data_IF_910129816888
#
_entry.id   IF_910129816888
#
_cell.length_a   1.000
_cell.length_b   1.000
_cell.length_c   1.000
_cell.angle_alpha   90.00
_cell.angle_beta   90.00
_cell.angle_gamma   90.00
#
_symmetry.space_group_name_H-M   'P 1'
#
loop_
_entity.id
_entity.type
_entity.pdbx_description
1 polymer ?
#
# COMPACT_ATOMS: atom_id res chain seq x y z
N UNK A 1 -28.04 -33.54 -12.62
CA UNK A 1 -27.06 -33.73 -13.76
C UNK A 1 -25.50 -32.70 -13.05
N UNK A 2 -24.59 -33.05 -12.53
CA UNK A 2 -23.36 -32.42 -11.81
C UNK A 2 -22.67 -32.98 -13.14
N UNK A 3 -22.26 -31.26 -13.29
CA UNK A 3 -21.37 -30.99 -14.18
C UNK A 3 -20.13 -30.57 -13.79
N UNK A 4 -18.87 -31.81 -13.91
CA UNK A 4 -17.48 -31.68 -13.15
C UNK A 4 -17.10 -30.95 -13.89
N UNK A 5 -16.10 -29.27 -13.62
CA UNK A 5 -15.40 -28.33 -14.49
C UNK A 5 -14.02 -29.39 -14.11
N UNK A 6 -13.27 -29.88 -15.04
CA UNK A 6 -12.07 -30.18 -15.14
C UNK A 6 -11.04 -29.13 -15.39
N UNK A 7 -10.02 -28.69 -14.34
CA UNK A 7 -8.99 -27.74 -14.55
C UNK A 7 -7.85 -28.84 -14.86
N UNK A 8 -7.40 -28.66 -15.86
CA UNK A 8 -6.24 -28.64 -16.24
C UNK A 8 -5.13 -28.21 -15.84
N UNK A 9 -4.38 -28.82 -14.69
CA UNK A 9 -3.15 -27.75 -14.44
C UNK A 9 -1.85 -28.06 -15.44
N UNK A 10 -1.27 -27.27 -16.59
CA UNK A 10 -0.42 -27.42 -17.46
C UNK A 10 0.63 -27.04 -16.90
N UNK A 11 1.76 -28.03 -16.34
CA UNK A 11 3.04 -27.71 -15.48
C UNK A 11 4.16 -27.89 -16.91
N UNK A 12 4.52 -26.45 -17.48
CA UNK A 12 5.66 -26.17 -18.11
C UNK A 12 7.30 -26.10 -17.14
N UNK A 13 7.61 -27.08 -17.47
CA UNK A 13 9.06 -27.22 -16.76
C UNK A 13 9.86 -26.68 -18.09
N UNK A 14 10.24 -25.75 -17.87
CA UNK A 14 11.48 -25.59 -18.35
C UNK A 14 13.01 -25.45 -17.83
N UNK A 15 13.44 -26.43 -18.84
CA UNK A 15 14.89 -26.65 -18.41
C UNK A 15 16.03 -26.10 -19.02
N UNK A 16 16.25 -24.94 -18.33
CA UNK A 16 17.55 -23.88 -18.84
C UNK A 16 18.96 -24.85 -18.98
N UNK A 17 19.51 -25.35 -20.07
CA UNK A 17 20.68 -25.75 -20.55
C UNK A 17 21.72 -24.86 -20.35
N UNK A 18 22.84 -24.51 -19.33
CA UNK A 18 23.78 -24.07 -19.61
C UNK A 18 24.73 -24.40 -20.29
N UNK A 19 25.47 -23.61 -21.51
CA UNK A 19 26.39 -23.72 -22.03
C UNK A 19 27.63 -22.62 -22.30
N UNK A 20 28.49 -22.86 -21.57
CA UNK A 20 29.62 -22.61 -21.58
C UNK A 20 30.69 -21.83 -22.92
N UNK A 21 31.03 -21.33 -23.51
CA UNK A 21 32.30 -20.80 -24.28
C UNK A 21 32.28 -19.58 -24.32
N UNK A 22 33.51 -19.16 -23.78
CA UNK A 22 34.02 -17.85 -24.06
C UNK A 22 34.43 -17.17 -25.04
N UNK A 23 34.47 -16.06 -25.11
CA UNK A 23 35.55 -15.04 -25.59
C UNK A 23 35.12 -13.43 -25.45
N UNK A 24 36.20 -12.95 -25.30
CA UNK A 24 36.15 -11.60 -24.75
C UNK A 24 35.94 -10.87 -26.43
N UNK A 25 35.00 -9.73 -25.69
CA UNK A 25 34.81 -8.52 -26.41
C UNK A 25 34.37 -7.53 -25.59
N UNK A 26 34.73 -6.38 -25.83
CA UNK A 26 33.94 -4.99 -24.76
C UNK A 26 33.45 -4.39 -25.42
N UNK A 27 32.17 -4.84 -25.17
CA UNK A 27 30.86 -3.65 -25.61
C UNK A 27 30.57 -3.23 -24.21
N UNK A 28 30.55 -1.83 -24.04
CA UNK A 28 29.54 -1.19 -23.08
C UNK A 28 27.94 -1.49 -22.78
N UNK A 29 27.56 -2.68 -22.74
CA UNK A 29 25.93 -1.84 -22.54
C UNK A 29 25.52 -1.82 -21.02
N UNK A 30 25.63 -0.76 -21.32
CA UNK A 30 24.70 0.25 -20.04
C UNK A 30 23.47 -0.81 -20.04
N UNK A 31 23.59 -1.82 -19.39
CA UNK A 31 22.53 -2.63 -18.84
C UNK A 31 21.82 -1.22 -17.23
N UNK A 32 21.19 -0.64 -17.93
CA UNK A 32 20.01 -0.48 -16.80
C UNK A 32 19.73 -1.01 -16.22
N UNK A 33 20.69 -1.03 -15.28
CA UNK A 33 19.44 -2.37 -13.94
C UNK A 33 19.01 -1.10 -13.10
N UNK A 34 17.65 -0.67 -13.81
CA UNK A 34 17.07 0.23 -13.01
C UNK A 34 16.70 0.21 -11.26
N UNK A 35 17.80 0.10 -10.72
CA UNK A 35 18.30 -0.26 -9.33
C UNK A 35 15.89 0.39 -8.25
N UNK A 36 15.60 -0.64 -7.92
CA UNK A 36 14.42 -1.47 -7.69
C UNK A 36 14.43 -0.70 -6.31
N UNK A 37 13.82 0.44 -6.16
CA UNK A 37 13.68 1.30 -4.74
C UNK A 37 12.05 0.98 -3.66
N UNK A 38 12.15 -0.23 -2.72
CA UNK A 38 11.13 -0.33 -1.93
C UNK A 38 10.96 0.77 -0.74
N UNK A 39 9.91 1.19 -0.70
CA UNK A 39 9.57 2.00 0.91
C UNK A 39 9.74 1.75 2.19
N UNK A 40 10.67 2.23 2.75
CA UNK A 40 10.66 1.39 4.49
C UNK A 40 9.93 2.14 5.72
N UNK A 41 10.20 1.39 6.56
CA UNK A 41 10.03 2.87 7.72
C UNK A 41 8.86 3.44 7.55
N UNK A 42 7.16 2.94 7.20
CA UNK A 42 6.26 3.10 7.20
C UNK A 42 5.46 3.82 8.43
N UNK A 43 4.59 4.59 8.87
CA UNK A 43 4.10 4.64 9.84
C UNK A 43 2.50 5.43 9.67
N UNK A 44 1.93 5.24 10.30
CA UNK A 44 0.03 5.20 10.29
C UNK A 44 -0.53 6.20 11.71
N UNK A 45 -0.12 7.09 11.57
CA UNK A 45 -1.36 8.07 12.79
C UNK A 45 -2.16 8.50 12.30
N UNK A 46 -3.45 8.29 13.16
CA UNK A 46 -5.17 8.82 13.19
C UNK A 46 -5.25 9.41 13.79
N UNK A 47 -5.66 11.38 13.99
CA UNK A 47 -5.98 11.74 14.56
C UNK A 47 -7.60 12.20 14.38
N UNK A 48 -8.84 11.75 15.41
CA UNK A 48 -9.69 12.22 15.41
C UNK A 48 -10.18 13.60 15.51
N UNK A 49 -10.82 14.26 15.20
CA UNK A 49 -11.16 15.89 14.83
C UNK A 49 -11.97 16.18 16.38
N UNK A 50 -11.50 17.01 16.92
CA UNK A 50 -11.94 17.30 18.15
C UNK A 50 -12.01 16.17 19.60
N UNK A 51 -11.16 15.35 19.24
CA UNK A 51 -10.64 14.61 20.46
C UNK A 51 -9.97 15.45 21.57
N UNK A 52 -10.29 14.93 22.84
CA UNK A 52 -10.09 15.53 24.17
C UNK A 52 -10.46 14.85 25.22
N UNK A 53 -10.19 15.26 26.42
CA UNK A 53 -10.47 14.34 27.68
C UNK A 53 -11.90 14.31 27.89
N UNK A 54 -12.80 15.61 27.41
CA UNK A 54 -13.96 15.96 27.55
C UNK A 54 -14.85 15.06 26.78
N UNK A 55 -14.49 15.35 25.17
CA UNK A 55 -14.84 14.64 24.24
C UNK A 55 -13.73 13.37 23.60
N UNK A 56 -13.79 12.25 24.12
CA UNK A 56 -13.01 10.98 23.64
C UNK A 56 -13.01 10.58 22.39
N UNK A 57 -14.38 10.93 21.57
CA UNK A 57 -15.01 10.16 20.77
C UNK A 57 -14.56 11.32 18.89
N UNK A 58 -14.30 12.61 19.96
CA UNK A 58 -13.94 13.71 18.93
C UNK A 58 -15.18 14.58 19.13
N UNK A 59 -15.58 15.71 18.28
CA UNK A 59 -16.34 16.42 18.25
C UNK A 59 -17.99 16.29 17.89
N UNK A 60 -17.81 15.14 17.47
CA UNK A 60 -19.55 14.28 16.43
C UNK A 60 -19.39 14.61 15.48
N UNK A 61 -18.27 15.38 14.34
CA UNK A 61 -18.31 15.24 13.24
C UNK A 61 -17.91 13.81 12.04
N UNK A 62 -17.71 12.99 13.24
CA UNK A 62 -16.92 11.78 12.21
C UNK A 62 -15.61 12.06 11.70
N UNK A 63 -14.77 13.51 11.60
CA UNK A 63 -13.69 13.26 10.50
C UNK A 63 -12.54 13.07 11.22
N UNK A 64 -11.77 12.67 10.54
CA UNK A 64 -9.87 11.88 10.86
C UNK A 64 -9.02 12.49 10.15
N UNK A 65 -8.32 13.04 10.59
CA UNK A 65 -6.90 12.95 9.95
C UNK A 65 -5.68 12.13 9.74
N UNK A 66 -5.37 11.30 8.71
CA UNK A 66 -4.48 10.53 8.85
C UNK A 66 -3.31 11.10 8.04
N UNK A 67 -2.22 10.78 9.05
CA UNK A 67 -0.78 11.48 8.48
C UNK A 67 0.10 9.68 8.59
N UNK A 68 0.40 9.42 7.37
CA UNK A 68 1.87 8.81 7.09
C UNK A 68 2.49 9.02 6.65
N UNK A 69 4.20 8.55 6.85
CA UNK A 69 5.41 8.83 6.73
C UNK A 69 5.89 7.62 6.28
N UNK A 70 6.85 7.52 5.15
CA UNK A 70 7.82 6.72 4.91
C UNK A 70 9.32 6.91 4.41
N UNK A 71 10.32 6.40 4.36
CA UNK A 71 11.34 6.56 3.59
C UNK A 71 11.57 6.21 2.56
N UNK A 72 11.87 7.09 0.78
CA UNK A 72 11.71 6.72 -0.63
C UNK A 72 10.23 6.30 -0.96
N UNK A 73 9.50 6.99 -0.28
CA UNK A 73 8.21 7.01 -0.12
C UNK A 73 8.03 8.35 -1.20
N UNK A 74 6.81 8.28 -2.85
CA UNK A 74 6.79 9.43 -3.44
C UNK A 74 5.37 9.46 -3.22
N UNK A 75 4.46 8.77 -2.90
CA UNK A 75 3.06 9.07 -2.86
C UNK A 75 2.09 7.80 -1.71
N UNK A 76 0.85 8.49 -1.66
CA UNK A 76 0.32 6.96 -0.39
C UNK A 76 -0.91 7.25 -0.97
N UNK A 77 -1.64 6.12 -0.60
CA UNK A 77 -2.96 5.79 -0.73
C UNK A 77 -3.52 5.43 0.15
N UNK A 78 -4.61 5.85 0.64
CA UNK A 78 -5.68 5.17 2.26
C UNK A 78 -6.89 5.27 1.71
N UNK A 79 -6.70 4.11 1.99
CA UNK A 79 -8.46 3.40 1.83
C UNK A 79 -9.12 3.01 2.94
N UNK A 80 -10.29 3.77 2.98
CA UNK A 80 -11.14 3.89 4.86
C UNK A 80 -12.23 2.70 4.84
N UNK A 81 -12.13 1.96 4.73
CA UNK A 81 -12.91 0.74 4.62
C UNK A 81 -14.55 0.48 3.71
N UNK A 82 -14.46 2.04 3.46
CA UNK A 82 -15.75 1.37 2.52
C UNK A 82 -15.91 1.86 0.87
N UNK A 83 -14.73 1.42 0.51
CA UNK A 83 -14.53 1.63 -1.07
C UNK A 83 -13.73 2.71 -1.71
N UNK A 84 -13.97 3.95 -0.48
CA UNK A 84 -13.38 5.31 -0.88
C UNK A 84 -12.02 5.37 -0.56
N UNK A 85 -11.38 5.68 -2.01
CA UNK A 85 -9.92 5.52 -1.60
C UNK A 85 -9.28 6.96 -1.65
N UNK A 86 -8.18 7.63 -1.18
CA UNK A 86 -7.95 8.92 -1.34
C UNK A 86 -6.15 8.99 -1.54
N UNK A 87 -5.78 9.85 -2.43
CA UNK A 87 -4.37 9.69 -2.96
C UNK A 87 -4.00 11.13 -2.20
N UNK A 88 -2.13 11.17 -1.90
CA UNK A 88 -2.04 11.97 -1.34
C UNK A 88 0.39 11.84 -1.48
N UNK A 89 0.76 12.84 -1.60
CA UNK A 89 2.08 13.09 -1.88
C UNK A 89 2.57 13.40 -0.88
N UNK A 90 1.74 14.29 -0.33
CA UNK A 90 2.57 14.74 1.45
C UNK A 90 2.34 13.25 2.19
N UNK A 91 1.60 12.49 2.20
CA UNK A 91 1.36 11.49 3.40
C UNK A 91 0.05 12.32 4.13
N UNK A 92 -0.42 13.00 4.04
CA UNK A 92 -1.47 13.48 4.56
C UNK A 92 -3.14 13.71 3.99
N UNK A 93 -4.03 13.09 4.38
CA UNK A 93 -5.75 13.36 4.11
C UNK A 93 -6.62 13.37 5.29
N UNK A 94 -7.64 13.98 5.09
CA UNK A 94 -8.79 13.60 6.00
C UNK A 94 -10.21 12.93 5.20
N UNK A 95 -10.52 12.55 6.58
CA UNK A 95 -11.86 11.64 5.93
C UNK A 95 -12.64 11.35 6.43
N UNK A 96 -14.21 12.14 6.67
CA UNK A 96 -15.30 11.66 7.05
C UNK A 96 -15.74 10.44 7.31
N UNK A 97 -16.73 9.49 8.38
CA UNK A 97 -17.55 8.68 8.64
C UNK A 97 -18.98 9.41 8.96
N UNK A 98 -19.86 8.98 8.11
CA UNK A 98 -20.95 9.93 8.51
C UNK A 98 -22.05 8.78 9.01
N UNK A 99 -21.58 7.66 9.45
CA UNK A 99 -22.19 6.46 10.68
C UNK A 99 -22.29 6.60 11.63
N UNK A 100 -23.77 6.74 12.30
CA UNK A 100 -23.82 7.64 13.29
C UNK A 100 -23.94 6.15 14.22
N UNK A 101 -23.53 6.82 15.57
CA UNK A 101 -23.16 6.09 17.10
C UNK A 101 -21.40 5.51 17.16
N UNK A 102 -20.73 4.58 17.91
CA UNK A 102 -20.03 4.03 18.26
C UNK A 102 -19.37 2.91 17.29
N UNK A 103 -18.49 3.42 16.35
CA UNK A 103 -18.51 2.19 14.99
C UNK A 103 -16.49 2.00 15.06
N UNK A 104 -16.19 0.46 14.82
CA UNK A 104 -14.82 0.59 14.49
C UNK A 104 -14.67 0.65 13.30
N UNK A 105 -13.58 1.40 12.94
CA UNK A 105 -13.17 1.56 11.69
C UNK A 105 -11.57 0.75 11.06
N UNK A 106 -11.49 0.83 10.53
CA UNK A 106 -9.97 0.60 9.51
C UNK A 106 -9.38 1.33 8.77
N UNK A 107 -8.21 1.82 8.55
CA UNK A 107 -7.90 2.45 7.59
C UNK A 107 -6.43 2.05 7.52
N UNK A 108 -6.18 1.35 5.87
CA UNK A 108 -5.21 1.13 5.22
C UNK A 108 -4.45 2.08 5.01
N UNK A 109 -3.27 1.98 4.10
CA UNK A 109 -1.94 3.14 4.09
C UNK A 109 -1.07 2.21 3.27
N UNK A 110 -0.74 2.45 1.86
CA UNK A 110 0.38 1.94 0.87
C UNK A 110 1.12 2.94 0.52
N UNK A 111 2.28 2.91 0.68
CA UNK A 111 3.57 3.91 0.64
C UNK A 111 4.16 3.25 -0.67
N UNK A 112 3.81 4.48 -2.19
CA UNK A 112 4.34 3.63 -3.18
C UNK A 112 6.03 4.71 -3.42
N UNK A 113 7.07 4.01 -3.92
CA UNK A 113 8.26 4.63 -4.30
C UNK A 113 8.21 4.91 -5.90
N UNK A 114 9.07 5.69 -6.02
CA UNK A 114 9.18 5.88 -7.20
C UNK A 114 9.54 5.11 -8.68
N UNK A 115 9.67 3.77 -8.56
CA UNK A 115 9.61 2.67 -9.03
C UNK A 115 8.27 1.73 -9.59
N UNK A 116 7.45 2.10 -8.27
CA UNK A 116 5.92 1.93 -8.10
C UNK A 116 6.29 0.86 -6.93
N UNK A 117 6.79 0.21 -6.46
CA UNK A 117 7.01 -0.84 -5.46
C UNK A 117 5.87 -0.23 -4.00
N UNK A 118 5.98 -0.59 -3.37
CA UNK A 118 5.45 -0.86 -1.98
C UNK A 118 5.44 -1.55 -0.65
N UNK A 119 5.31 -0.60 0.45
CA UNK A 119 4.79 -1.49 1.66
C UNK A 119 3.11 -0.84 2.34
N UNK A 120 2.80 -1.41 2.94
CA UNK A 120 1.47 -1.05 3.83
C UNK A 120 1.34 -1.09 5.10
N UNK A 121 0.55 -0.74 5.54
CA UNK A 121 0.39 -0.80 7.23
C UNK A 121 -1.08 -0.25 7.30
N UNK A 122 -1.41 -0.45 8.63
CA UNK A 122 -3.26 -0.72 8.96
C UNK A 122 -3.32 0.02 10.29
N UNK A 123 -4.32 0.76 10.79
CA UNK A 123 -4.91 0.96 12.04
C UNK A 123 -6.34 0.95 12.35
N UNK A 124 -7.09 0.56 13.26
CA UNK A 124 -8.15 0.47 13.27
C UNK A 124 -8.03 1.25 15.24
N UNK A 125 -9.47 1.95 14.69
CA UNK A 125 -10.25 2.93 15.98
C UNK A 125 -11.52 3.23 16.22
N UNK A 126 -12.38 3.51 17.01
CA UNK A 126 -13.29 3.84 17.71
C UNK A 126 -13.94 5.19 17.16
#
# INVERSE_FOLDING_TARGET
MKNYLKVAIFSMFFVIACSSDGADNSNNNSNGNSEVIVPSNLTLDISIVGQNDSNPNGDGSGSIICTAMATDAVNYEFRFGSGVTEQSTNGQTEYSYTTEGTNSYTVYVYAYSSTGDYISTFQTFE
#
